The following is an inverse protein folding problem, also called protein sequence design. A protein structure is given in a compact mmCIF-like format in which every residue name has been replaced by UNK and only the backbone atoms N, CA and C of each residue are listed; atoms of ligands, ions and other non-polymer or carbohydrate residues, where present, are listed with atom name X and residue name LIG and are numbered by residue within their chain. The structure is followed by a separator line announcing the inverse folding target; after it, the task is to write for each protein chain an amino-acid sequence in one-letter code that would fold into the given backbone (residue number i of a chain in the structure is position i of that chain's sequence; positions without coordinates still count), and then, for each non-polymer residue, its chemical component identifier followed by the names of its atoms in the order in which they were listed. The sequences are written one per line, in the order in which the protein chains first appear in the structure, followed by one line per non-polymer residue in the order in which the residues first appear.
data_IF_212064633686
#
_entry.id   IF_212064633686
#
_cell.length_a   1.000
_cell.length_b   1.000
_cell.length_c   1.000
_cell.angle_alpha   90.00
_cell.angle_beta   90.00
_cell.angle_gamma   90.00
#
_symmetry.space_group_name_H-M   'P 1'
#
loop_
_entity.id
_entity.type
_entity.pdbx_description
1 polymer ?
#
# COMPACT_ATOMS: atom_id res chain seq x y z
N UNK A 1 -17.71 -21.39 -9.64
CA UNK A 1 -16.89 -20.76 -8.57
C UNK A 1 -16.17 -20.10 -9.22
N UNK A 2 -16.74 -18.43 -8.57
CA UNK A 2 -15.86 -17.22 -8.58
C UNK A 2 -14.78 -17.46 -7.85
N UNK A 3 -13.78 -17.72 -8.52
CA UNK A 3 -12.09 -17.55 -7.64
C UNK A 3 -12.28 -16.10 -7.25
N UNK A 4 -11.90 -16.15 -6.20
CA UNK A 4 -12.13 -14.57 -5.24
C UNK A 4 -10.70 -14.04 -5.25
N UNK A 5 -10.38 -12.80 -5.94
CA UNK A 5 -8.84 -12.74 -5.85
C UNK A 5 -8.72 -12.02 -4.72
N UNK A 6 -7.65 -13.10 -4.06
CA UNK A 6 -7.73 -12.77 -2.75
C UNK A 6 -6.14 -12.21 -2.80
N UNK A 7 -6.18 -11.44 -2.72
CA UNK A 7 -4.72 -9.77 -2.86
C UNK A 7 -4.44 -9.89 -1.27
N UNK A 8 -3.10 -10.52 -1.12
CA UNK A 8 -2.78 -9.76 0.33
C UNK A 8 -1.96 -9.27 0.96
N UNK A 9 -3.02 -8.02 1.16
CA UNK A 9 -2.60 -7.19 1.99
C UNK A 9 -1.03 -7.03 2.27
N UNK A 10 -0.06 -7.75 2.50
CA UNK A 10 1.40 -7.73 3.37
C UNK A 10 1.94 -7.43 2.17
N UNK A 11 1.59 -8.49 0.97
CA UNK A 11 2.57 -8.17 -0.55
C UNK A 11 1.72 -6.58 -0.79
N UNK A 12 1.27 -5.81 -0.97
CA UNK A 12 0.90 -4.27 -1.32
C UNK A 12 1.54 -3.34 -0.61
N UNK A 13 1.72 -4.07 0.64
CA UNK A 13 2.51 -2.76 2.09
C UNK A 13 4.06 -3.08 1.79
N UNK A 14 4.73 -4.38 1.20
CA UNK A 14 5.92 -4.58 0.85
C UNK A 14 6.36 -3.87 -0.33
N UNK A 15 5.17 -3.94 -1.26
CA UNK A 15 5.50 -3.22 -2.64
C UNK A 15 5.92 -1.74 -2.36
N UNK A 16 4.60 -1.05 -1.76
CA UNK A 16 4.82 0.63 -1.49
C UNK A 16 6.11 1.32 -0.45
N UNK A 17 6.48 -0.15 0.22
CA UNK A 17 7.63 0.43 0.99
C UNK A 17 8.78 0.51 0.39
N UNK A 18 9.13 -0.35 -0.90
CA UNK A 18 9.80 -0.18 -1.72
C UNK A 18 9.63 0.54 -3.36
N UNK A 19 8.54 0.85 -3.14
CA UNK A 19 8.26 2.06 -3.89
C UNK A 19 8.67 3.50 -3.37
N UNK A 20 8.48 3.59 -1.96
CA UNK A 20 8.64 4.80 -1.23
C UNK A 20 10.67 4.92 -1.12
N UNK A 21 11.30 3.69 -0.67
CA UNK A 21 12.57 3.41 -0.84
C UNK A 21 12.76 4.25 -2.40
N UNK A 22 12.18 3.78 -3.43
CA UNK A 22 12.71 4.23 -4.76
C UNK A 22 12.79 5.58 -4.85
N UNK A 23 11.64 6.23 -4.34
CA UNK A 23 11.48 7.53 -4.76
C UNK A 23 12.31 8.45 -3.82
N UNK A 24 12.70 7.77 -2.70
CA UNK A 24 13.42 8.66 -1.88
C UNK A 24 15.14 8.74 -2.18
N UNK A 25 15.81 7.17 -2.90
CA UNK A 25 17.30 6.83 -4.20
C UNK A 25 16.41 8.05 -4.99
N UNK A 26 15.70 8.45 -5.46
CA UNK A 26 15.56 9.02 -7.02
C UNK A 26 15.66 11.17 -6.52
N UNK A 27 15.33 10.95 -4.89
CA UNK A 27 15.12 12.17 -4.82
C UNK A 27 16.73 12.52 -4.64
N UNK A 28 17.65 11.63 -4.11
CA UNK A 28 18.78 11.64 -3.63
C UNK A 28 19.90 11.78 -4.53
N UNK A 29 19.55 10.96 -6.37
CA UNK A 29 20.43 11.18 -6.95
C UNK A 29 20.01 12.77 -8.00
N UNK A 30 18.79 13.35 -7.69
CA UNK A 30 18.34 14.25 -8.09
C UNK A 30 19.33 15.51 -7.43
N UNK A 31 19.76 15.40 -6.17
CA UNK A 31 20.15 16.32 -5.18
C UNK A 31 21.95 16.07 -5.59
N UNK A 32 22.39 14.79 -5.80
CA UNK A 32 23.49 14.20 -6.50
C UNK A 32 24.05 15.04 -7.47
N UNK A 33 23.07 15.40 -8.69
CA UNK A 33 23.21 15.91 -9.90
C UNK A 33 23.17 16.59 -10.23
N UNK A 34 22.33 17.64 -8.92
CA UNK A 34 22.66 19.19 -8.79
C UNK A 34 23.95 19.76 -8.48
N UNK A 35 24.43 19.11 -7.71
CA UNK A 35 26.23 19.12 -7.74
C UNK A 35 26.52 19.01 -8.89
N UNK A 36 26.45 18.37 -10.19
CA UNK A 36 27.02 18.88 -11.60
C UNK A 36 26.79 19.95 -12.17
N UNK A 37 26.48 21.07 -11.50
CA UNK A 37 25.76 22.15 -12.33
C UNK A 37 27.05 22.81 -12.04
N UNK A 38 28.28 22.65 -11.54
CA UNK A 38 29.54 23.06 -11.98
C UNK A 38 29.67 24.70 -11.88
N UNK A 39 30.99 25.02 -12.41
CA UNK A 39 31.13 26.58 -12.81
C UNK A 39 31.37 26.44 -13.96
N UNK A 40 30.87 27.99 -14.46
CA UNK A 40 30.96 28.23 -15.86
C UNK A 40 32.81 28.06 -16.18
N UNK A 41 33.41 28.60 -15.18
CA UNK A 41 35.30 28.16 -15.66
C UNK A 41 35.57 27.18 -15.90
N UNK A 42 34.98 25.90 -15.89
CA UNK A 42 35.61 24.85 -16.12
C UNK A 42 35.57 24.26 -17.83
N UNK A 43 34.43 25.43 -18.30
CA UNK A 43 34.30 25.10 -20.16
C UNK A 43 35.01 26.29 -20.83
N UNK A 44 36.04 26.85 -19.72
CA UNK A 44 37.04 27.94 -20.59
C UNK A 44 36.19 29.40 -20.40
N UNK A 45 37.09 30.45 -20.83
CA UNK A 45 36.53 31.43 -21.28
C UNK A 45 35.84 32.57 -22.33
N UNK A 46 36.28 31.52 -23.25
CA UNK A 46 35.88 32.04 -24.27
C UNK A 46 34.44 31.70 -24.50
N UNK A 47 33.71 32.77 -25.34
CA UNK A 47 32.33 32.72 -25.44
C UNK A 47 31.65 31.39 -25.76
N UNK A 48 32.22 30.39 -26.71
CA UNK A 48 32.14 28.65 -26.94
C UNK A 48 31.57 28.39 -25.42
N UNK A 49 32.56 28.59 -24.57
CA UNK A 49 33.09 28.36 -23.62
C UNK A 49 31.83 28.30 -22.51
N UNK A 50 31.40 29.54 -22.51
CA UNK A 50 30.25 30.41 -21.58
C UNK A 50 29.00 29.75 -22.01
N UNK A 51 29.05 29.91 -23.69
CA UNK A 51 27.69 28.83 -24.05
C UNK A 51 27.17 27.23 -23.57
N UNK A 52 28.47 26.54 -23.80
CA UNK A 52 28.63 25.58 -23.16
C UNK A 52 28.32 25.01 -21.66
N UNK A 53 28.33 26.33 -20.74
CA UNK A 53 28.39 25.94 -19.36
C UNK A 53 26.49 26.54 -19.34
N UNK A 54 26.33 27.03 -19.84
CA UNK A 54 24.68 27.88 -20.30
C UNK A 54 23.81 26.47 -20.82
N UNK A 55 24.20 25.37 -21.63
CA UNK A 55 24.18 25.00 -22.19
C UNK A 55 23.81 23.20 -20.97
N UNK A 56 24.81 23.17 -20.34
CA UNK A 56 24.89 22.47 -19.56
C UNK A 56 24.39 22.51 -18.15
N UNK A 57 24.68 23.62 -17.67
CA UNK A 57 23.94 23.95 -16.27
C UNK A 57 22.43 23.80 -16.68
N UNK A 58 21.21 24.49 -18.03
CA UNK A 58 20.51 24.04 -18.44
C UNK A 58 19.79 22.46 -18.75
N UNK A 59 20.63 21.66 -19.27
CA UNK A 59 20.46 20.50 -19.30
C UNK A 59 20.68 19.76 -17.38
N UNK A 60 21.80 20.27 -16.91
CA UNK A 60 21.51 19.88 -15.51
C UNK A 60 19.73 20.29 -14.51
N UNK A 61 19.58 21.31 -14.95
CA UNK A 61 18.68 21.54 -14.31
C UNK A 61 17.77 20.93 -14.41
N UNK A 62 17.07 20.48 -15.96
CA UNK A 62 16.27 19.89 -16.46
C UNK A 62 16.09 18.68 -16.14
N UNK A 63 17.44 17.54 -15.78
CA UNK A 63 17.23 16.10 -15.16
C UNK A 63 17.22 16.73 -14.04
N UNK A 64 17.37 17.46 -12.87
CA UNK A 64 17.26 17.65 -11.54
C UNK A 64 15.51 17.60 -11.15
N UNK A 65 14.92 18.58 -12.24
CA UNK A 65 13.59 18.61 -12.15
C UNK A 65 12.66 17.11 -12.71
N UNK A 66 13.16 16.29 -13.44
CA UNK A 66 12.56 15.18 -13.81
C UNK A 66 12.55 14.24 -13.32
N UNK A 67 13.93 13.91 -12.23
CA UNK A 67 13.85 13.09 -11.23
C UNK A 67 13.07 13.77 -9.95
N UNK A 68 12.99 14.90 -9.44
CA UNK A 68 11.99 15.49 -8.35
C UNK A 68 10.90 15.08 -8.86
N UNK A 69 10.25 14.91 -10.14
CA UNK A 69 9.06 14.90 -10.77
C UNK A 69 8.04 13.36 -10.08
N UNK A 70 9.53 12.75 -11.24
CA UNK A 70 9.44 11.12 -10.64
C UNK A 70 9.24 10.58 -8.96
N UNK A 71 10.23 11.17 -8.48
CA UNK A 71 10.24 10.65 -7.07
C UNK A 71 8.85 10.99 -6.21
N UNK A 72 8.42 12.32 -6.81
CA UNK A 72 7.68 12.76 -6.27
C UNK A 72 6.38 11.70 -6.93
N UNK A 73 5.71 11.37 -8.17
CA UNK A 73 4.92 10.60 -8.41
C UNK A 73 5.36 9.12 -7.94
N UNK A 74 6.33 8.83 -7.60
CA UNK A 74 6.79 7.01 -7.28
C UNK A 74 6.21 7.27 -5.60
N UNK A 75 6.08 8.31 -4.83
CA UNK A 75 5.68 8.31 -3.31
C UNK A 75 4.30 8.46 -3.39
N UNK A 76 3.61 9.64 -4.35
CA UNK A 76 1.84 9.21 -4.32
C UNK A 76 1.97 7.73 -4.84
N UNK A 77 2.49 7.08 -5.80
CA UNK A 77 2.00 5.68 -6.18
C UNK A 77 2.00 4.38 -4.59
N UNK A 78 3.31 4.86 -4.25
CA UNK A 78 3.45 4.01 -2.72
C UNK A 78 2.34 4.36 -1.86
N UNK A 79 1.83 5.69 -2.05
CA UNK A 79 0.95 5.94 -0.67
C UNK A 79 -0.68 5.17 -1.49
N UNK A 80 -0.94 5.43 -2.81
CA UNK A 80 -2.04 4.41 -3.19
C UNK A 80 -2.28 3.29 -3.09
N UNK A 81 -0.64 2.74 -3.06
CA UNK A 81 -0.78 0.86 -3.00
C UNK A 81 -0.99 0.75 -1.22
N UNK A 82 -0.54 1.69 -0.58
CA UNK A 82 -0.70 1.84 1.30
C UNK A 82 -2.27 1.67 1.40
N UNK A 83 -3.33 2.14 0.68
CA UNK A 83 -4.68 3.03 0.85
C UNK A 83 -5.60 1.43 0.39
N UNK A 84 -5.08 0.87 -0.75
CA UNK A 84 -5.39 -0.08 -1.58
C UNK A 84 -5.36 -1.54 -0.76
N UNK A 85 -3.91 -1.15 0.26
CA UNK A 85 -3.74 -2.66 1.37
C UNK A 85 -4.43 -2.14 2.28
N UNK A 86 -4.97 -1.35 2.69
CA UNK A 86 -5.57 -0.99 4.13
C UNK A 86 -7.28 -1.45 3.94
N UNK A 87 -7.59 -1.12 2.24
CA UNK A 87 -9.00 -1.18 1.94
C UNK A 87 -8.96 -2.93 1.71
N UNK A 88 -8.32 -3.75 1.36
CA UNK A 88 -8.13 -5.31 1.22
C UNK A 88 -8.41 -5.95 3.04
N UNK A 89 -7.68 -5.02 3.27
CA UNK A 89 -7.63 -5.65 4.68
C UNK A 89 -8.82 -5.75 5.71
N UNK A 90 -9.18 -4.28 5.18
CA UNK A 90 -10.75 -3.94 6.04
C UNK A 90 -11.63 -4.36 5.73
N UNK A 91 -11.82 -4.92 4.20
CA UNK A 91 -13.09 -6.10 3.34
C UNK A 91 -13.03 -7.26 3.98
N UNK A 92 -11.39 -7.71 4.24
CA UNK A 92 -11.52 -9.22 4.72
C UNK A 92 -12.05 -9.59 5.78
N UNK A 93 -11.34 -8.49 6.86
CA UNK A 93 -12.05 -8.71 8.06
C UNK A 93 -13.48 -8.00 8.30
N UNK A 94 -14.14 -7.69 7.65
CA UNK A 94 -15.58 -7.15 7.95
C UNK A 94 -16.67 -8.81 7.25
N UNK A 95 -15.66 -9.22 6.04
CA UNK A 95 -16.45 -10.04 5.53
C UNK A 95 -16.17 -11.81 6.56
N UNK A 96 -15.15 -11.66 7.06
CA UNK A 96 -14.86 -12.23 8.09
C UNK A 96 -15.72 -12.29 9.45
N UNK A 97 -16.13 -11.76 9.88
CA UNK A 97 -17.06 -11.14 10.93
C UNK A 97 -18.30 -11.45 10.78
N UNK A 98 -18.74 -11.24 9.57
CA UNK A 98 -19.88 -11.27 9.10
C UNK A 98 -20.20 -13.14 9.07
N UNK A 99 -19.48 -13.69 8.49
CA UNK A 99 -19.27 -15.16 8.46
C UNK A 99 -19.75 -15.80 9.97
N UNK A 100 -18.97 -14.90 10.69
CA UNK A 100 -18.74 -15.44 11.88
C UNK A 100 -19.77 -15.13 13.16
N UNK A 101 -20.67 -14.28 12.51
CA UNK A 101 -21.75 -13.67 13.20
C UNK A 101 -23.28 -14.62 12.83
N UNK A 102 -23.24 -15.27 11.23
CA UNK A 102 -23.68 -15.82 10.90
C UNK A 102 -23.59 -17.45 11.64
N UNK A 103 -22.11 -17.96 11.63
CA UNK A 103 -21.85 -19.28 11.80
C UNK A 103 -22.53 -19.22 13.64
N UNK A 104 -22.75 -18.36 14.02
CA UNK A 104 -23.02 -18.40 16.34
C UNK A 104 -24.30 -18.39 15.69
N UNK A 105 -24.84 -17.60 15.09
CA UNK A 105 -26.53 -17.96 15.13
C UNK A 105 -26.98 -19.25 14.39
N UNK A 106 -26.38 -19.23 13.15
CA UNK A 106 -27.06 -20.86 12.79
C UNK A 106 -26.39 -22.01 13.98
N UNK A 107 -25.55 -22.15 14.98
CA UNK A 107 -25.58 -22.63 15.83
C UNK A 107 -26.19 -22.29 17.43
N UNK A 108 -26.40 -21.29 17.35
CA UNK A 108 -27.27 -21.18 18.68
C UNK A 108 -29.30 -21.30 18.12
N UNK A 109 -29.49 -21.23 16.58
CA UNK A 109 -30.57 -22.18 16.31
C UNK A 109 -30.76 -23.72 16.35
N UNK A 110 -29.47 -24.05 16.32
CA UNK A 110 -29.26 -25.91 16.51
C UNK A 110 -29.29 -26.51 17.90
N UNK A 111 -29.20 -25.08 18.58
CA UNK A 111 -29.42 -25.49 19.88
C UNK A 111 -30.95 -25.59 21.09
N UNK A 112 -31.32 -24.58 20.33
CA UNK A 112 -32.35 -23.97 20.73
C UNK A 112 -33.66 -25.65 21.04
N UNK A 113 -33.95 -26.53 19.34
CA UNK A 113 -34.84 -27.32 19.60
C UNK A 113 -34.36 -28.38 20.58
N UNK A 114 -32.71 -28.51 20.70
CA UNK A 114 -31.95 -29.36 21.66
C UNK A 114 -32.18 -29.25 23.25
N UNK A 115 -32.45 -27.86 23.44
CA UNK A 115 -33.40 -27.99 24.77
C UNK A 115 -34.62 -27.95 25.13
N UNK A 116 -35.51 -27.16 24.19
CA UNK A 116 -36.91 -27.67 24.22
C UNK A 116 -36.64 -29.08 24.11
N UNK A 117 -36.23 -29.89 23.52
CA UNK A 117 -36.18 -31.16 23.96
C UNK A 117 -35.79 -32.25 25.22
N UNK A 118 -34.99 -31.92 25.59
CA UNK A 118 -34.74 -32.12 26.85
C UNK A 118 -34.98 -31.56 27.82
N UNK A 119 -35.92 -30.14 27.69
CA UNK A 119 -37.21 -29.82 28.78
C UNK A 119 -37.92 -30.73 29.12
N UNK A 120 -38.27 -31.20 27.69
CA UNK A 120 -40.23 -32.71 27.65
C UNK A 120 -39.96 -33.70 27.96
N UNK A 121 -38.36 -34.30 28.49
CA UNK A 121 -38.10 -35.46 28.94
C UNK A 121 -38.15 -35.41 30.09
N UNK A 122 -38.99 -35.02 31.03
CA UNK A 122 -38.45 -35.08 32.32
C UNK A 122 -39.94 -35.26 32.91
N UNK A 123 -40.35 -36.93 32.76
CA UNK A 123 -41.61 -37.68 33.21
C UNK A 123 -41.40 -37.42 34.87
N UNK A 124 -42.39 -36.76 35.45
CA UNK A 124 -42.53 -37.05 36.96
C UNK A 124 -42.20 -38.35 37.67
N UNK A 125 -41.23 -38.85 38.47
CA UNK A 125 -40.93 -40.10 39.40
C UNK A 125 -42.44 -39.57 40.51
N UNK A 126 -43.53 -39.99 40.31
CA UNK A 126 -44.60 -40.04 41.42
C UNK A 126 -45.36 -41.66 41.12
N UNK A 127 -45.74 -42.09 42.39
CA UNK A 127 -46.44 -43.40 42.66
C UNK A 127 -46.45 -44.60 42.50
N UNK A 128 -46.14 -45.59 42.62
CA UNK A 128 -46.63 -45.88 43.80
C UNK A 128 -45.60 -47.54 43.69
#
# INVERSE_FOLDING_TARGET
MRDRFSVDPAILRRGAEELTKTADNTAEAASTAKGADGSSGAFGASEGGKELAEAWSALVKARVAEMKSLAHETDQLAGTVREAADSYEWEDSDHSETIRRQEKALAGERERPRRESASRIAPGTSGD
#
